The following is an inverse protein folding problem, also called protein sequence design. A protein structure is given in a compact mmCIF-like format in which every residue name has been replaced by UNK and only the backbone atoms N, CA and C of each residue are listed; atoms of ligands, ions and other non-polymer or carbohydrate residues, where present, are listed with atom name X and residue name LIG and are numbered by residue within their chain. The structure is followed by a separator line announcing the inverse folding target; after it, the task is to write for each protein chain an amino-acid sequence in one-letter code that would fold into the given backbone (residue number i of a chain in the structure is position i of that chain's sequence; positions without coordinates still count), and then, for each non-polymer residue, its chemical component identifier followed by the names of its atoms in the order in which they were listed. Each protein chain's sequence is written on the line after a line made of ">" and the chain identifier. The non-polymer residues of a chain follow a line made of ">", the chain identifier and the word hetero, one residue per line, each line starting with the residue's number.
data_IF_891022369918
#
_entry.id   IF_891022369918
#
_cell.length_a   1.000
_cell.length_b   1.000
_cell.length_c   1.000
_cell.angle_alpha   90.00
_cell.angle_beta   90.00
_cell.angle_gamma   90.00
#
_symmetry.space_group_name_H-M   'P 1'
#
loop_
_entity.id
_entity.type
_entity.pdbx_description
1 polymer ?
#
# COMPACT_ATOMS: atom_id res chain seq x y z
N UNK A 1 -68.18 -2.65 46.79
CA UNK A 1 -67.37 -1.82 46.94
C UNK A 1 -66.90 -0.87 45.35
N UNK A 2 -67.83 -0.12 44.25
CA UNK A 2 -67.65 0.32 43.70
C UNK A 2 -65.86 1.33 43.29
N UNK A 3 -65.14 1.34 42.43
CA UNK A 3 -64.16 2.44 42.00
C UNK A 3 -64.15 2.58 40.73
N UNK A 4 -64.50 3.98 40.73
CA UNK A 4 -65.32 4.43 39.21
C UNK A 4 -64.19 4.73 38.28
N UNK A 5 -64.39 4.61 36.74
CA UNK A 5 -63.59 5.02 36.02
C UNK A 5 -63.92 6.54 35.63
N UNK A 6 -62.93 7.21 34.79
CA UNK A 6 -63.22 8.72 34.48
C UNK A 6 -61.86 8.87 34.10
N UNK A 7 -61.32 8.61 32.50
CA UNK A 7 -61.67 9.41 31.38
C UNK A 7 -60.79 11.03 31.47
N UNK A 8 -60.09 11.41 31.17
CA UNK A 8 -59.70 11.10 29.68
C UNK A 8 -58.30 12.20 28.73
N UNK A 9 -57.27 11.91 28.20
CA UNK A 9 -57.16 12.89 27.32
C UNK A 9 -56.11 14.40 27.55
N UNK A 10 -54.98 14.20 26.45
CA UNK A 10 -54.22 13.94 25.30
C UNK A 10 -52.58 14.11 25.90
N UNK A 11 -52.18 13.61 24.86
CA UNK A 11 -51.77 13.66 23.21
C UNK A 11 -50.62 12.82 22.91
N UNK A 12 -50.48 12.05 21.52
CA UNK A 12 -49.28 12.16 20.29
C UNK A 12 -48.13 11.12 20.77
N UNK A 13 -47.57 10.26 20.21
CA UNK A 13 -47.71 10.41 18.76
C UNK A 13 -47.35 8.81 18.29
N UNK A 14 -47.39 8.16 17.53
CA UNK A 14 -46.95 7.28 16.41
C UNK A 14 -46.77 5.76 16.94
N UNK A 15 -47.80 5.18 16.56
CA UNK A 15 -47.89 3.35 15.89
C UNK A 15 -47.20 3.20 15.02
N UNK A 16 -45.98 2.45 15.40
CA UNK A 16 -45.76 1.04 14.56
C UNK A 16 -45.39 -0.11 15.05
N UNK A 17 -46.22 -0.99 15.16
CA UNK A 17 -45.89 -2.66 15.43
C UNK A 17 -46.00 -3.34 14.48
N UNK A 18 -44.47 -3.95 13.61
CA UNK A 18 -44.46 -5.48 12.67
C UNK A 18 -43.32 -5.60 11.90
N UNK A 19 -42.41 -6.35 11.91
CA UNK A 19 -41.36 -6.61 11.00
C UNK A 19 -41.46 -6.71 9.89
N UNK A 20 -40.54 -6.86 9.14
CA UNK A 20 -40.14 -8.19 8.15
C UNK A 20 -38.51 -7.85 8.21
N UNK A 21 -38.24 -9.46 7.87
CA UNK A 21 -36.90 -9.38 7.59
C UNK A 21 -36.28 -8.95 5.86
N UNK A 22 -35.58 -8.12 5.66
CA UNK A 22 -35.44 -8.04 4.80
C UNK A 22 -33.44 -9.00 4.30
N UNK A 23 -33.21 -9.46 3.95
CA UNK A 23 -32.30 -10.31 3.62
C UNK A 23 -32.56 -10.26 2.30
N UNK A 24 -31.62 -8.99 0.92
CA UNK A 24 -31.37 -9.00 -0.17
C UNK A 24 -29.95 -8.82 0.03
N UNK A 25 -28.76 -10.45 -0.84
CA UNK A 25 -27.75 -9.93 -1.33
C UNK A 25 -27.64 -11.60 -2.15
N UNK A 26 -28.95 -11.91 -2.69
CA UNK A 26 -28.22 -13.24 -3.68
C UNK A 26 -27.28 -12.45 -4.84
N UNK A 27 -26.15 -13.38 -4.93
CA UNK A 27 -25.60 -13.99 -5.39
C UNK A 27 -26.43 -14.25 -7.43
N UNK A 28 -25.73 -13.65 -8.17
CA UNK A 28 -25.51 -13.63 -10.06
C UNK A 28 -24.19 -14.06 -10.12
N UNK A 29 -24.20 -15.64 -10.25
CA UNK A 29 -23.01 -16.49 -11.12
C UNK A 29 -23.83 -17.20 -12.18
N UNK A 30 -23.47 -17.05 -13.35
CA UNK A 30 -23.60 -17.74 -14.27
C UNK A 30 -23.73 -16.35 -15.35
N UNK A 31 -23.07 -16.96 -16.88
CA UNK A 31 -22.88 -17.96 -17.76
C UNK A 31 -22.05 -17.24 -19.01
N UNK A 32 -21.21 -17.38 -20.05
CA UNK A 32 -21.24 -17.90 -20.85
C UNK A 32 -19.48 -18.21 -21.85
N UNK A 33 -19.67 -19.66 -21.76
CA UNK A 33 -18.93 -19.89 -22.61
C UNK A 33 -18.93 -19.54 -23.94
N UNK A 34 -17.55 -19.84 -24.65
CA UNK A 34 -17.71 -20.02 -26.63
C UNK A 34 -18.56 -18.83 -27.19
N UNK A 35 -18.27 -17.90 -28.31
CA UNK A 35 -17.02 -18.79 -29.30
C UNK A 35 -16.14 -17.47 -29.98
N UNK A 36 -14.68 -17.49 -30.50
CA UNK A 36 -14.74 -18.09 -31.87
C UNK A 36 -13.20 -17.68 -32.31
N UNK A 37 -12.69 -19.05 -32.09
CA UNK A 37 -11.16 -18.98 -32.95
C UNK A 37 -11.32 -18.96 -34.49
N UNK A 38 -11.01 -17.78 -35.37
CA UNK A 38 -11.01 -17.57 -36.28
C UNK A 38 -9.85 -17.92 -36.95
N UNK A 39 -9.15 -18.94 -37.27
CA UNK A 39 -8.15 -19.51 -38.26
C UNK A 39 -8.40 -18.66 -39.45
N UNK A 40 -7.39 -18.06 -39.65
CA UNK A 40 -7.26 -17.36 -41.46
C UNK A 40 -6.01 -17.09 -42.01
N UNK A 41 -5.27 -18.38 -42.43
CA UNK A 41 -4.48 -17.79 -43.35
C UNK A 41 -2.92 -17.77 -43.04
N UNK A 42 -2.26 -18.32 -43.43
CA UNK A 42 -0.55 -18.58 -43.57
C UNK A 42 -1.13 -18.12 -45.25
N UNK A 43 -0.36 -16.88 -45.25
CA UNK A 43 0.54 -16.36 -46.59
C UNK A 43 1.89 -15.69 -46.61
N UNK A 44 2.65 -16.85 -46.87
CA UNK A 44 4.28 -16.39 -47.18
C UNK A 44 4.57 -15.24 -48.19
N UNK A 45 6.09 -14.72 -47.87
CA UNK A 45 6.92 -14.25 -48.31
C UNK A 45 6.62 -12.72 -47.81
N UNK A 46 7.61 -12.44 -47.04
CA UNK A 46 9.06 -11.01 -47.72
C UNK A 46 10.07 -11.09 -47.07
N UNK A 47 11.12 -11.46 -47.79
CA UNK A 47 12.56 -11.83 -47.40
C UNK A 47 12.99 -10.47 -46.71
N UNK A 48 13.21 -9.89 -45.48
CA UNK A 48 13.72 -8.90 -44.92
C UNK A 48 15.19 -9.56 -43.86
N UNK A 49 16.25 -9.54 -44.73
CA UNK A 49 17.66 -8.96 -44.21
C UNK A 49 18.01 -9.07 -42.81
N UNK A 50 18.63 -10.58 -42.24
CA UNK A 50 18.85 -10.24 -41.20
C UNK A 50 20.84 -9.65 -41.48
N UNK A 51 20.43 -8.40 -40.80
CA UNK A 51 21.63 -7.39 -40.83
C UNK A 51 21.97 -7.89 -39.17
N UNK A 52 22.74 -8.57 -38.93
CA UNK A 52 23.22 -8.55 -37.76
C UNK A 52 23.71 -7.49 -36.87
N UNK A 53 23.58 -6.45 -36.57
CA UNK A 53 24.07 -5.24 -36.15
C UNK A 53 23.90 -5.25 -34.64
N UNK A 54 24.87 -6.32 -34.27
CA UNK A 54 25.04 -6.01 -32.69
C UNK A 54 25.97 -4.56 -32.78
N UNK A 55 24.77 -3.61 -32.07
CA UNK A 55 25.32 -2.47 -31.52
C UNK A 55 24.78 -2.15 -29.71
N UNK A 56 25.67 -2.09 -28.69
CA UNK A 56 26.07 -2.31 -27.55
C UNK A 56 25.09 -0.76 -27.40
N UNK A 57 23.37 -0.92 -26.78
CA UNK A 57 23.02 0.62 -26.32
C UNK A 57 22.77 -0.05 -24.84
N UNK A 58 24.12 -0.32 -24.32
CA UNK A 58 24.11 -0.16 -22.75
C UNK A 58 22.67 0.77 -22.20
N UNK A 59 22.04 -0.09 -21.60
CA UNK A 59 20.73 0.66 -20.98
C UNK A 59 21.50 1.52 -19.40
N UNK A 60 22.04 2.62 -19.63
CA UNK A 60 22.43 3.13 -18.67
C UNK A 60 20.95 3.72 -18.68
N UNK A 61 19.97 3.59 -18.01
CA UNK A 61 19.08 4.78 -17.31
C UNK A 61 19.53 4.99 -16.33
N UNK A 62 21.02 5.68 -15.79
CA UNK A 62 21.77 6.27 -14.52
C UNK A 62 20.91 6.97 -14.39
N UNK A 63 19.70 7.27 -13.65
CA UNK A 63 19.66 8.02 -12.20
C UNK A 63 20.27 9.29 -12.52
N UNK A 64 19.89 10.50 -12.87
CA UNK A 64 19.61 11.71 -12.38
C UNK A 64 18.38 12.35 -11.77
N UNK A 65 18.51 11.72 -10.48
CA UNK A 65 17.74 12.35 -8.97
C UNK A 65 19.10 13.55 -8.55
N UNK A 66 18.42 14.57 -8.25
CA UNK A 66 18.91 15.61 -7.92
C UNK A 66 20.33 15.18 -6.73
N UNK A 67 21.17 15.71 -6.70
CA UNK A 67 22.66 15.05 -5.87
C UNK A 67 21.95 15.71 -4.26
N UNK A 68 21.19 15.20 -3.41
CA UNK A 68 20.88 15.24 -1.60
C UNK A 68 22.31 14.92 -1.82
N UNK A 69 23.14 15.82 -0.64
CA UNK A 69 24.51 15.56 -0.17
C UNK A 69 24.49 14.29 0.33
N UNK A 70 25.56 13.11 -0.04
CA UNK A 70 26.20 11.40 0.66
C UNK A 70 25.42 11.59 2.06
N UNK A 71 26.00 12.52 2.46
CA UNK A 71 25.35 12.64 4.05
C UNK A 71 23.96 12.49 4.77
N UNK A 72 22.99 12.59 4.05
CA UNK A 72 21.75 12.76 4.29
C UNK A 72 20.86 11.47 3.78
N UNK A 73 21.90 10.94 2.71
CA UNK A 73 21.05 9.50 2.21
C UNK A 73 21.74 7.90 2.56
N UNK A 74 20.50 7.51 3.18
CA UNK A 74 20.45 6.14 3.32
C UNK A 74 21.17 5.04 2.05
N UNK A 75 21.85 3.96 2.18
CA UNK A 75 22.11 3.30 0.85
C UNK A 75 21.46 2.32 1.24
N UNK A 76 21.38 1.68 -0.31
CA UNK A 76 20.02 0.58 -0.43
C UNK A 76 20.21 -0.22 0.42
N UNK A 77 21.82 -1.15 0.88
CA UNK A 77 21.67 -2.18 1.47
C UNK A 77 21.60 -1.84 3.34
N UNK A 78 21.70 -0.64 3.68
CA UNK A 78 21.42 -0.28 4.47
C UNK A 78 20.16 -0.21 4.80
N UNK A 79 18.94 0.10 4.02
CA UNK A 79 17.33 0.30 3.96
C UNK A 79 16.96 -1.55 4.03
N UNK A 80 17.31 -2.28 3.40
CA UNK A 80 17.22 -3.52 3.22
C UNK A 80 17.59 -4.31 4.59
N UNK A 81 18.93 -4.23 5.32
CA UNK A 81 19.16 -4.65 6.59
C UNK A 81 18.16 -3.70 7.62
N UNK A 82 17.78 -2.68 7.68
CA UNK A 82 16.67 -1.81 8.28
C UNK A 82 15.38 -2.76 7.99
N UNK A 83 14.81 -2.41 6.83
CA UNK A 83 13.37 -3.21 6.45
C UNK A 83 13.10 -4.58 7.14
N UNK A 84 14.56 -5.41 6.99
CA UNK A 84 14.58 -6.62 7.74
C UNK A 84 14.26 -7.04 8.76
N UNK A 85 14.50 -6.03 9.92
CA UNK A 85 14.29 -5.52 11.66
C UNK A 85 13.35 -4.83 11.83
N UNK A 86 12.52 -3.98 11.03
CA UNK A 86 11.30 -3.25 11.15
C UNK A 86 10.07 -4.06 10.93
N UNK A 87 9.72 -4.52 12.60
CA UNK A 87 8.72 -5.66 12.13
C UNK A 87 7.23 -4.51 12.37
N UNK A 88 7.40 -3.32 13.19
CA UNK A 88 6.18 -2.59 13.51
C UNK A 88 6.07 -1.10 12.59
N UNK A 89 6.49 -1.39 11.35
CA UNK A 89 6.55 -0.50 9.83
C UNK A 89 5.56 0.13 9.68
N UNK A 90 4.00 -0.12 10.27
CA UNK A 90 3.16 0.81 10.06
C UNK A 90 3.01 2.11 11.67
N UNK A 91 3.45 1.41 12.14
CA UNK A 91 4.08 2.83 13.59
C UNK A 91 5.09 3.83 12.90
N UNK A 92 5.82 3.12 13.01
CA UNK A 92 7.22 4.32 11.81
C UNK A 92 6.55 4.52 10.78
N UNK A 93 5.53 4.36 9.95
CA UNK A 93 4.93 5.81 9.02
C UNK A 93 3.72 5.97 9.63
N UNK A 94 3.29 6.43 10.75
CA UNK A 94 2.60 7.46 10.85
C UNK A 94 3.21 8.12 11.80
N UNK A 95 4.46 7.90 12.25
CA UNK A 95 4.93 9.06 12.69
C UNK A 95 5.65 9.61 11.66
N UNK A 96 6.59 9.10 10.83
CA UNK A 96 6.67 10.32 9.52
C UNK A 96 5.50 10.19 8.81
N UNK A 97 4.81 10.48 8.93
CA UNK A 97 3.36 11.61 8.86
C UNK A 97 2.76 10.94 7.47
N UNK A 98 2.26 9.33 7.44
CA UNK A 98 1.82 8.80 6.25
C UNK A 98 0.28 8.61 6.79
N UNK A 99 -0.77 8.92 5.54
CA UNK A 99 -2.25 8.88 6.57
C UNK A 99 -2.49 7.25 6.37
N UNK A 100 -4.12 7.08 7.18
CA UNK A 100 -4.12 5.39 7.12
C UNK A 100 -3.92 4.50 5.50
N UNK A 101 -4.95 5.67 4.28
CA UNK A 101 -4.92 5.09 3.14
C UNK A 101 -3.76 4.75 2.24
N UNK A 102 -2.68 5.73 2.84
CA UNK A 102 -1.61 5.47 2.63
C UNK A 102 -0.72 4.56 3.12
N UNK A 103 -0.75 3.99 4.02
CA UNK A 103 -0.60 3.21 4.96
C UNK A 103 -0.91 1.13 4.11
N UNK A 104 -1.80 1.34 4.21
CA UNK A 104 -3.24 0.70 3.56
C UNK A 104 -2.59 0.45 2.15
N UNK A 105 -2.36 1.26 1.52
CA UNK A 105 -1.39 1.02 -0.14
C UNK A 105 -0.20 0.52 -0.14
N UNK A 106 0.75 0.62 0.97
CA UNK A 106 1.66 0.10 0.74
C UNK A 106 1.40 -1.58 1.16
N UNK A 107 0.84 -1.67 1.64
CA UNK A 107 -0.15 -3.25 2.30
C UNK A 107 -0.41 -4.20 0.94
N UNK A 108 -1.11 -3.27 0.45
CA UNK A 108 -1.84 -3.87 -1.17
C UNK A 108 -0.67 -3.92 -1.77
N UNK A 109 0.41 -2.79 -2.31
CA UNK A 109 1.49 -3.40 -3.43
C UNK A 109 2.42 -4.53 -2.82
N UNK A 110 2.82 -4.15 -1.56
CA UNK A 110 3.81 -5.05 -1.67
C UNK A 110 3.50 -5.92 -0.41
N UNK A 111 4.20 -7.25 -0.81
CA UNK A 111 3.17 -8.90 0.03
C UNK A 111 3.66 -9.03 1.10
N UNK A 112 4.92 -8.54 1.26
CA UNK A 112 5.94 -8.72 2.61
C UNK A 112 5.98 -7.86 3.56
N UNK A 113 6.06 -7.84 4.66
CA UNK A 113 6.46 -6.66 5.53
C UNK A 113 7.74 -5.79 5.49
N UNK A 114 8.72 -6.57 4.81
CA UNK A 114 10.22 -5.98 4.82
C UNK A 114 10.13 -5.44 3.39
N UNK A 115 8.80 -5.70 2.44
CA UNK A 115 9.16 -4.86 1.04
C UNK A 115 7.82 -3.59 1.43
N UNK A 116 7.23 -3.97 1.97
CA UNK A 116 6.21 -2.55 3.00
C UNK A 116 6.96 -1.56 3.20
N UNK A 117 7.91 -2.07 4.23
CA UNK A 117 8.59 -1.10 5.21
C UNK A 117 9.77 -0.64 4.33
N UNK A 118 10.41 -1.09 3.33
CA UNK A 118 11.83 -0.33 2.53
C UNK A 118 11.12 0.00 1.43
N UNK A 119 9.37 0.13 0.38
CA UNK A 119 8.85 1.14 -0.20
C UNK A 119 8.33 2.23 0.61
N UNK A 120 8.14 2.09 2.01
CA UNK A 120 7.59 3.31 2.70
C UNK A 120 8.92 4.19 2.76
N UNK A 121 9.77 3.54 3.51
CA UNK A 121 11.13 4.41 3.74
C UNK A 121 12.20 4.78 2.60
N UNK A 122 11.78 4.00 1.88
CA UNK A 122 12.27 4.88 0.67
C UNK A 122 11.46 5.89 -0.06
N UNK A 123 10.77 5.81 -0.19
CA UNK A 123 9.68 7.01 -0.47
C UNK A 123 9.55 8.18 0.37
N UNK A 124 10.37 8.08 2.10
CA UNK A 124 10.29 8.74 2.82
C UNK A 124 11.64 9.72 2.42
N UNK A 125 12.54 8.82 2.07
CA UNK A 125 14.01 9.55 2.06
C UNK A 125 13.80 10.21 0.39
N UNK A 126 13.04 9.62 -0.83
CA UNK A 126 12.76 10.43 -1.60
C UNK A 126 12.43 11.84 -1.52
N UNK A 127 10.89 11.71 -1.13
CA UNK A 127 9.95 13.16 -0.91
C UNK A 127 10.22 14.09 0.10
N UNK A 128 10.54 13.57 1.11
CA UNK A 128 10.81 14.44 2.43
C UNK A 128 12.05 15.32 2.24
N UNK A 129 12.29 16.43 2.65
CA UNK A 129 13.33 17.23 2.77
C UNK A 129 14.65 17.24 3.64
N UNK A 130 13.55 16.84 5.16
CA UNK A 130 14.32 16.44 6.24
C UNK A 130 14.68 15.15 6.75
N UNK A 131 14.14 14.10 5.28
CA UNK A 131 14.94 12.74 5.53
C UNK A 131 16.85 12.89 5.63
N UNK A 132 16.84 12.30 6.96
CA UNK A 132 18.46 11.69 7.35
C UNK A 132 18.24 10.62 7.72
N UNK A 133 19.41 9.78 7.96
CA UNK A 133 19.47 8.69 8.88
C UNK A 133 19.48 9.22 10.27
N UNK A 134 20.12 10.45 10.39
CA UNK A 134 19.74 10.83 11.99
C UNK A 134 18.45 11.19 12.77
N UNK A 135 17.66 11.67 11.33
CA UNK A 135 16.36 12.32 12.07
C UNK A 135 15.20 10.80 11.71
N UNK A 136 16.08 9.71 11.31
CA UNK A 136 15.27 8.40 11.13
C UNK A 136 15.73 7.86 12.63
N UNK A 137 16.80 7.85 13.02
CA UNK A 137 16.97 7.50 14.10
C UNK A 137 16.06 7.49 15.31
N UNK A 138 16.24 9.01 14.84
CA UNK A 138 15.90 9.94 16.85
C UNK A 138 13.91 9.43 16.33
N UNK A 139 13.42 9.39 15.44
CA UNK A 139 12.33 9.07 15.42
C UNK A 139 11.71 7.37 16.23
N UNK A 140 12.65 6.41 15.34
CA UNK A 140 12.62 5.07 15.83
C UNK A 140 13.53 4.37 17.53
N UNK A 141 14.32 5.66 18.13
CA UNK A 141 14.34 5.14 19.12
C UNK A 141 13.31 5.90 19.50
N UNK A 142 12.51 6.87 19.75
CA UNK A 142 11.40 7.37 20.10
C UNK A 142 9.80 6.44 20.33
N UNK A 143 10.16 5.51 19.17
CA UNK A 143 9.15 4.61 19.03
C UNK A 143 9.77 3.13 19.66
N UNK A 144 10.90 3.32 20.00
CA UNK A 144 11.65 1.91 20.66
C UNK A 144 11.97 1.09 19.80
N UNK A 145 12.19 0.82 18.67
CA UNK A 145 12.72 -0.02 17.77
C UNK A 145 13.95 -0.15 17.68
N UNK A 146 14.07 -0.73 18.97
CA UNK A 146 16.06 -0.86 19.40
C UNK A 146 16.87 -1.32 18.04
N UNK A 147 16.44 -2.90 18.13
CA UNK A 147 17.22 -3.64 17.05
C UNK A 147 17.38 -3.13 15.54
N UNK A 148 16.22 -2.33 15.40
CA UNK A 148 16.02 -1.60 13.88
C UNK A 148 17.38 -0.45 14.13
N UNK A 149 17.30 0.02 15.50
CA UNK A 149 17.77 1.28 15.52
C UNK A 149 19.93 0.82 15.40
N UNK A 150 19.83 -0.42 16.27
CA UNK A 150 20.94 -1.37 16.36
C UNK A 150 22.02 -1.45 14.85
N UNK A 151 20.55 -1.86 13.93
CA UNK A 151 21.17 -2.01 12.69
C UNK A 151 21.90 -0.73 11.97
N UNK A 152 21.28 0.11 11.99
CA UNK A 152 21.98 1.78 11.15
C UNK A 152 23.21 2.09 11.74
N UNK A 153 22.99 1.78 13.08
CA UNK A 153 24.57 2.06 14.25
C UNK A 153 25.59 1.41 13.81
N UNK A 154 25.18 -0.01 13.46
CA UNK A 154 26.55 -1.03 12.92
C UNK A 154 26.99 -0.53 11.77
N UNK A 155 26.11 0.16 10.59
CA UNK A 155 26.63 0.19 9.15
C UNK A 155 27.03 1.32 9.17
N UNK A 156 27.12 2.48 10.05
CA UNK A 156 27.32 4.12 10.53
C UNK A 156 29.03 3.87 10.57
#
# INVERSE_FOLDING_TARGET
>A
MVKRITREVAANAASNSNGDKMIKQEQNYEEMCEEQIETDIIKEEDATDMDAVNDSTHTVEDDEKPSRSRVTMITHSQLDALATKLTDWKKLAAKLGYKPDEIQFFETENATDVSRAKNMLQLWFDDDEDASVENLLYIMEGLKMADACDVLKSVM
#
